data_IF_810976572435
#
_entry.id   IF_810976572435
#
_cell.length_a   1.000
_cell.length_b   1.000
_cell.length_c   1.000
_cell.angle_alpha   90.00
_cell.angle_beta   90.00
_cell.angle_gamma   90.00
#
_symmetry.space_group_name_H-M   'P 1'
#
loop_
_entity.id
_entity.type
_entity.pdbx_description
1 polymer ?
#
# COMPACT_ATOMS: atom_id res chain seq x y z
N UNK A 1 -14.16 16.34 1.28
CA UNK A 1 -13.20 15.16 0.91
C UNK A 1 -13.82 14.22 0.33
N UNK A 2 -14.19 13.46 -0.40
CA UNK A 2 -15.07 12.18 -0.51
C UNK A 2 -15.77 12.44 -2.01
N UNK A 3 -15.85 13.47 -2.46
CA UNK A 3 -16.98 13.27 -3.89
C UNK A 3 -15.97 13.62 -4.98
N UNK A 4 -14.82 12.99 -5.21
CA UNK A 4 -14.00 12.49 -6.69
C UNK A 4 -14.22 11.57 -7.11
N UNK A 5 -15.28 11.74 -8.40
CA UNK A 5 -15.30 10.51 -8.96
C UNK A 5 -13.88 9.98 -9.54
N UNK A 6 -13.90 9.00 -9.25
CA UNK A 6 -12.81 7.74 -8.45
C UNK A 6 -12.29 7.48 -10.49
N UNK A 7 -11.46 8.25 -11.42
CA UNK A 7 -10.94 7.82 -12.57
C UNK A 7 -10.52 6.38 -12.86
N UNK A 8 -11.20 6.00 -13.57
CA UNK A 8 -11.34 4.19 -14.18
C UNK A 8 -9.54 3.98 -14.16
N UNK A 9 -9.36 2.68 -13.89
CA UNK A 9 -7.72 2.62 -14.26
C UNK A 9 -7.27 2.59 -15.43
N UNK A 10 -6.13 3.20 -16.06
CA UNK A 10 -6.43 3.21 -17.40
C UNK A 10 -5.25 1.72 -17.39
N UNK A 11 -5.38 0.89 -17.72
CA UNK A 11 -4.97 -0.89 -17.80
C UNK A 11 -3.67 -0.40 -18.58
N UNK A 12 -4.29 -0.07 -19.96
CA UNK A 12 -3.22 -0.10 -21.03
C UNK A 12 -2.05 1.07 -20.80
N UNK A 13 -2.20 2.20 -20.41
CA UNK A 13 -0.87 3.10 -19.41
C UNK A 13 -0.18 2.29 -18.83
N UNK A 14 -0.62 1.41 -17.71
CA UNK A 14 -0.18 0.72 -16.55
C UNK A 14 0.58 -0.23 -17.11
N UNK A 15 0.22 -1.10 -18.45
CA UNK A 15 0.53 -2.18 -19.13
C UNK A 15 1.97 -1.64 -19.98
N UNK A 16 1.91 -0.29 -20.42
CA UNK A 16 3.28 0.42 -20.80
C UNK A 16 3.96 0.41 -20.33
N UNK A 17 4.17 1.21 -19.13
CA UNK A 17 4.85 1.89 -18.05
C UNK A 17 5.64 0.28 -17.28
N UNK A 18 4.88 -0.71 -16.95
CA UNK A 18 5.41 -2.08 -16.90
C UNK A 18 6.01 -3.16 -17.29
N UNK A 19 5.76 -2.37 -18.82
CA UNK A 19 6.21 -3.17 -20.62
C UNK A 19 5.58 -5.02 -19.78
N UNK A 20 4.69 -5.00 -20.06
CA UNK A 20 3.59 -6.24 -19.50
C UNK A 20 2.12 -6.22 -20.72
N UNK A 21 1.31 -7.15 -20.87
CA UNK A 21 0.58 -6.96 -21.61
C UNK A 21 -0.33 -6.47 -20.83
N UNK A 22 -2.02 -5.56 -21.50
CA UNK A 22 -2.71 -5.50 -20.43
C UNK A 22 -3.62 -6.44 -19.61
N UNK A 23 -3.42 -8.15 -20.32
CA UNK A 23 -4.79 -8.95 -19.68
C UNK A 23 -3.47 -9.21 -18.23
N UNK A 24 -2.41 -9.20 -18.43
CA UNK A 24 -1.39 -9.58 -17.40
C UNK A 24 -1.84 -8.49 -16.22
N UNK A 25 -2.02 -7.00 -16.67
CA UNK A 25 -2.40 -6.14 -15.54
C UNK A 25 -3.40 -6.40 -14.86
N UNK A 26 -4.55 -6.24 -15.97
CA UNK A 26 -5.88 -7.04 -15.38
C UNK A 26 -5.87 -8.27 -14.77
N UNK A 27 -5.34 -8.92 -14.59
CA UNK A 27 -5.45 -10.14 -14.12
C UNK A 27 -4.82 -10.23 -12.93
N UNK A 28 -3.25 -9.52 -12.91
CA UNK A 28 -2.66 -9.31 -11.24
C UNK A 28 -3.71 -8.66 -10.53
N UNK A 29 -3.97 -7.64 -10.93
CA UNK A 29 -5.19 -6.64 -10.24
C UNK A 29 -6.32 -7.06 -9.22
N UNK A 30 -7.01 -8.04 -10.59
CA UNK A 30 -8.30 -8.52 -10.08
C UNK A 30 -7.75 -9.63 -9.55
N UNK A 31 -7.10 -10.15 -9.61
CA UNK A 31 -6.88 -11.22 -8.80
C UNK A 31 -6.18 -11.11 -7.51
N UNK A 32 -5.35 -9.83 -7.10
CA UNK A 32 -4.85 -9.57 -6.00
C UNK A 32 -6.31 -8.81 -4.89
N UNK A 33 -7.15 -8.09 -5.62
CA UNK A 33 -8.45 -7.45 -5.18
C UNK A 33 -9.49 -8.47 -4.89
N UNK A 34 -9.29 -9.44 -5.86
CA UNK A 34 -10.12 -10.98 -5.47
C UNK A 34 -9.90 -11.77 -3.97
N UNK A 35 -8.54 -11.51 -4.05
CA UNK A 35 -7.81 -11.97 -2.79
C UNK A 35 -8.17 -11.62 -1.64
N UNK A 36 -7.64 -9.78 -1.85
CA UNK A 36 -7.86 -8.82 -0.51
C UNK A 36 -9.46 -9.24 0.07
N UNK A 37 -10.40 -8.86 -1.08
CA UNK A 37 -11.78 -9.18 -0.35
C UNK A 37 -12.23 -10.51 0.00
N UNK A 38 -11.86 -11.58 -0.20
CA UNK A 38 -12.14 -12.76 0.20
C UNK A 38 -11.53 -13.08 1.73
N UNK A 39 -10.17 -12.21 1.86
CA UNK A 39 -9.81 -12.30 3.84
C UNK A 39 -10.54 -11.17 4.57
N UNK A 40 -11.17 -9.95 3.93
CA UNK A 40 -11.80 -9.31 4.56
C UNK A 40 -12.92 -10.25 4.72
N UNK A 41 -13.51 -10.38 3.88
CA UNK A 41 -14.89 -10.88 4.18
C UNK A 41 -15.19 -12.04 5.11
N UNK A 42 -13.86 -12.49 5.31
CA UNK A 42 -13.57 -13.85 6.56
C UNK A 42 -12.99 -13.00 7.56
N UNK A 43 -13.39 -11.97 8.02
CA UNK A 43 -12.26 -11.21 8.98
C UNK A 43 -11.01 -11.40 9.27
N UNK A 44 -10.35 -12.00 8.12
CA UNK A 44 -8.84 -11.94 8.52
C UNK A 44 -8.00 -10.83 8.37
N UNK A 45 -6.96 -10.22 9.83
CA UNK A 45 -6.16 -9.29 9.47
C UNK A 45 -4.88 -9.40 8.19
N UNK A 46 -5.08 -8.36 7.62
CA UNK A 46 -4.54 -8.59 6.34
C UNK A 46 -3.18 -7.76 6.03
N UNK A 47 -2.09 -7.82 5.22
CA UNK A 47 -1.11 -6.69 5.65
C UNK A 47 -0.96 -6.73 3.69
N UNK A 48 -1.14 -5.93 2.86
CA UNK A 48 -1.27 -5.83 1.71
C UNK A 48 0.28 -4.72 1.52
N UNK A 49 1.50 -5.94 0.54
CA UNK A 49 2.74 -4.73 0.52
C UNK A 49 2.36 -4.13 -1.07
N UNK A 50 2.57 -2.90 -1.11
CA UNK A 50 2.49 -2.33 -2.16
C UNK A 50 4.11 -1.89 -2.36
N UNK A 51 4.60 -2.20 -3.73
CA UNK A 51 5.86 -2.32 -3.75
C UNK A 51 6.48 -0.75 -3.71
N UNK A 52 7.54 -0.31 -3.03
CA UNK A 52 8.51 1.20 -3.78
C UNK A 52 7.05 2.10 -2.98
N UNK A 53 5.89 1.70 -2.39
CA UNK A 53 4.90 3.14 -1.81
C UNK A 53 5.01 2.19 0.04
N UNK A 54 4.71 1.80 0.33
CA UNK A 54 4.32 1.06 1.81
C UNK A 54 3.69 -0.37 2.09
N UNK A 55 3.53 -0.54 3.35
CA UNK A 55 2.43 -1.35 3.40
C UNK A 55 0.95 -1.05 3.86
N UNK A 56 -0.66 -1.49 3.53
CA UNK A 56 -1.63 -1.38 4.25
C UNK A 56 -1.78 -2.37 5.14
N UNK A 57 -2.43 -2.16 6.33
CA UNK A 57 -2.12 -2.91 7.30
C UNK A 57 -4.00 -2.71 7.90
N UNK A 58 -4.37 -4.08 7.62
CA UNK A 58 -6.26 -3.99 8.10
C UNK A 58 -5.97 -4.88 9.26
N UNK A 59 -6.78 -4.43 10.76
CA UNK A 59 -6.10 -5.30 11.75
C UNK A 59 -7.50 -4.79 12.04
N UNK A 60 -8.42 -5.99 12.50
CA UNK A 60 -9.69 -5.89 13.10
C UNK A 60 -10.85 -4.78 12.06
N UNK A 61 -11.44 -3.78 12.73
CA UNK A 61 -11.94 -2.76 12.36
C UNK A 61 -10.72 -1.49 11.85
N UNK A 62 -9.48 -1.71 12.17
CA UNK A 62 -8.87 -0.67 11.74
C UNK A 62 -7.89 -0.59 10.64
N UNK A 63 -8.10 0.58 9.79
CA UNK A 63 -7.00 0.51 8.99
C UNK A 63 -6.17 1.51 8.79
N UNK A 64 -4.68 0.72 8.17
CA UNK A 64 -3.56 2.09 8.70
C UNK A 64 -2.85 1.75 7.48
N UNK A 65 -2.27 3.01 6.62
CA UNK A 65 -1.41 2.72 5.53
C UNK A 65 0.20 3.06 6.21
N UNK A 66 0.94 2.41 5.98
CA UNK A 66 2.49 2.85 6.69
C UNK A 66 3.56 2.78 5.45
N UNK A 67 3.87 3.89 4.99
CA UNK A 67 5.20 4.23 3.98
C UNK A 67 5.90 4.52 4.30
N UNK A 68 6.90 3.74 3.10
CA UNK A 68 8.49 3.72 3.16
C UNK A 68 8.82 5.17 2.88
N UNK A 69 9.87 5.34 3.94
CA UNK A 69 10.36 7.14 4.41
C UNK A 69 11.06 7.31 2.77
N UNK A 70 11.22 6.88 1.44
CA UNK A 70 11.85 6.88 0.44
C UNK A 70 11.16 7.26 -0.44
N UNK A 71 9.72 6.41 -0.03
CA UNK A 71 8.04 7.45 -1.12
C UNK A 71 8.09 8.17 -0.95
N UNK A 72 7.68 8.88 0.82
CA UNK A 72 7.27 9.82 1.23
C UNK A 72 8.06 11.07 0.28
N UNK A 73 9.54 11.12 0.53
CA UNK A 73 10.49 11.67 0.04
C UNK A 73 10.49 12.30 -1.07
N UNK A 74 10.19 10.94 -2.05
CA UNK A 74 9.82 11.62 -3.45
C UNK A 74 8.33 12.55 -3.66
N UNK A 75 7.32 11.84 -3.25
CA UNK A 75 6.25 12.62 -3.35
C UNK A 75 6.15 14.07 -2.23
N UNK A 76 6.92 14.43 -1.57
CA UNK A 76 6.63 15.59 -0.56
C UNK A 76 7.90 16.09 -0.48
N UNK A 77 9.15 15.30 -0.74
CA UNK A 77 10.73 16.42 -0.80
C UNK A 77 10.86 15.88 0.21
N UNK A 78 12.27 15.12 0.44
CA UNK A 78 12.87 14.90 2.02
C UNK A 78 12.91 15.39 3.13
N UNK A 79 13.23 16.84 2.97
CA UNK A 79 13.53 17.96 3.75
C UNK A 79 12.00 18.18 4.15
N UNK A 80 11.02 18.36 3.67
CA UNK A 80 9.71 18.17 4.37
C UNK A 80 9.10 17.28 5.32
N UNK A 81 9.95 16.20 4.48
CA UNK A 81 9.24 14.85 4.94
C UNK A 81 10.01 14.79 6.57
N UNK A 82 11.45 15.37 6.54
CA UNK A 82 12.13 15.30 7.64
C UNK A 82 11.52 16.41 8.89
N UNK A 83 11.21 17.73 8.15
CA UNK A 83 10.56 18.81 8.89
C UNK A 83 9.34 18.00 9.83
N UNK A 84 8.44 17.62 8.84
CA UNK A 84 7.11 17.21 9.16
C UNK A 84 7.32 16.24 10.39
N UNK A 85 8.00 14.96 10.50
CA UNK A 85 8.41 14.06 11.46
C UNK A 85 8.90 14.77 13.05
N UNK A 86 9.89 15.80 12.77
CA UNK A 86 10.79 16.36 13.85
C UNK A 86 9.85 17.44 14.61
N UNK A 87 8.35 17.90 13.96
CA UNK A 87 7.26 18.82 14.50
C UNK A 87 6.27 18.01 15.05
N UNK A 88 6.33 16.88 14.17
CA UNK A 88 5.20 15.83 14.90
C UNK A 88 5.50 14.00 14.83
N UNK A 89 6.37 14.04 15.96
CA UNK A 89 6.94 12.96 16.36
C UNK A 89 6.20 11.24 16.02
N UNK A 90 4.97 11.80 16.18
CA UNK A 90 3.89 10.78 16.06
C UNK A 90 4.10 9.89 14.86
N UNK A 91 3.98 11.08 13.36
CA UNK A 91 3.83 10.28 12.28
C UNK A 91 5.30 9.25 11.77
N UNK A 92 6.11 9.03 12.69
CA UNK A 92 7.14 8.06 12.38
C UNK A 92 6.64 6.52 12.86
N UNK A 93 5.13 6.26 13.31
CA UNK A 93 4.22 5.29 13.46
C UNK A 93 3.45 4.99 12.23
N UNK A 94 3.83 5.84 11.10
CA UNK A 94 3.05 5.93 9.56
C UNK A 94 4.02 5.57 8.70
N UNK A 95 5.54 5.15 9.24
CA UNK A 95 6.40 5.16 8.50
C UNK A 95 6.88 3.31 8.83
N UNK A 96 7.51 2.59 7.35
CA UNK A 96 8.26 1.51 7.27
C UNK A 96 9.53 1.59 6.83
N UNK A 97 10.42 1.00 7.96
CA UNK A 97 11.98 1.07 7.10
C UNK A 97 11.73 -0.37 6.38
N UNK A 98 13.02 0.16 5.30
CA UNK A 98 12.87 -0.75 4.68
C UNK A 98 13.86 -1.82 5.47
N UNK A 99 13.60 -3.44 5.18
CA UNK A 99 13.86 -4.41 5.72
C UNK A 99 13.10 -5.28 6.96
N UNK A 100 12.37 -4.30 7.26
CA UNK A 100 11.44 -4.63 8.46
C UNK A 100 10.37 -6.00 7.44
N UNK A 101 10.22 -7.19 7.94
CA UNK A 101 9.69 -8.38 7.37
C UNK A 101 7.75 -7.83 8.19
N UNK A 102 7.14 -8.12 6.64
CA UNK A 102 5.30 -7.38 6.39
C UNK A 102 4.67 -8.04 7.51
N UNK A 103 5.55 -9.57 7.90
CA UNK A 103 4.65 -10.05 8.65
C UNK A 103 4.81 -9.74 10.41
N UNK A 104 5.99 -8.60 10.33
CA UNK A 104 5.63 -8.21 11.98
C UNK A 104 4.98 -6.99 12.14
N UNK A 105 3.97 -6.31 10.89
CA UNK A 105 3.34 -5.75 10.99
C UNK A 105 2.26 -5.86 11.33
N UNK A 106 1.61 -7.18 11.15
CA UNK A 106 0.50 -7.64 11.59
C UNK A 106 0.48 -8.71 13.10
N UNK A 107 -0.21 -9.14 14.04
CA UNK A 107 -0.37 -9.32 15.17
C UNK A 107 -0.98 -10.53 15.04
N UNK A 108 -1.73 -11.31 13.56
CA UNK A 108 -1.51 -13.00 13.34
C UNK A 108 -2.78 -12.51 12.09
N UNK A 109 -2.02 -12.29 10.44
CA UNK A 109 -2.60 -11.37 9.36
C UNK A 109 -1.95 -12.63 7.93
N UNK A 110 -2.95 -12.53 7.24
CA UNK A 110 -2.23 -12.95 5.47
C UNK A 110 -1.63 -11.49 4.98
N UNK A 111 -0.44 -12.25 4.26
CA UNK A 111 0.70 -11.26 3.91
C UNK A 111 0.51 -11.33 2.12
N UNK A 112 -0.45 -10.23 1.96
CA UNK A 112 -0.40 -10.09 0.27
C UNK A 112 0.14 -9.29 -0.02
N UNK A 113 0.82 -9.63 -1.31
CA UNK A 113 1.89 -8.67 -1.91
C UNK A 113 1.69 -8.62 -3.55
N UNK A 114 1.11 -7.21 -3.67
CA UNK A 114 0.85 -6.89 -5.01
C UNK A 114 2.18 -7.01 -5.94
N UNK A 115 2.62 -7.82 -6.95
CA UNK A 115 3.67 -7.77 -7.54
C UNK A 115 3.69 -6.43 -8.80
#
# INVERSE_FOLDING_TARGET
>A
PGNKELEPLKYSEVAATASVSRQKVEGCIEGTMSLLSHCLGKGENVALKLRDIGVLVIEGTQVQMKFYFDFLGRISGKENVEKAFFKIPQLLDMVVFPGVPVATLSSSGRVIIFP
#
